data_IF_640877934137
#
_entry.id   IF_640877934137
#
_cell.length_a   1.000
_cell.length_b   1.000
_cell.length_c   1.000
_cell.angle_alpha   90.00
_cell.angle_beta   90.00
_cell.angle_gamma   90.00
#
_symmetry.space_group_name_H-M   'P 1'
#
loop_
_entity.id
_entity.type
_entity.pdbx_description
1 polymer ?
#
# COMPACT_ATOMS: atom_id res chain seq x y z
N UNK A 1 33.26 -23.55 -41.28
CA UNK A 1 32.06 -23.63 -40.87
C UNK A 1 31.75 -24.27 -39.67
N UNK A 2 31.71 -23.14 -38.62
CA UNK A 2 31.22 -23.34 -37.29
C UNK A 2 29.67 -23.12 -36.96
N UNK A 3 29.10 -23.82 -37.21
CA UNK A 3 27.25 -24.07 -36.25
C UNK A 3 27.32 -23.45 -34.73
N UNK A 4 26.89 -22.38 -34.64
CA UNK A 4 26.42 -21.88 -33.36
C UNK A 4 25.36 -22.09 -32.98
N UNK A 5 25.52 -23.24 -32.44
CA UNK A 5 24.36 -23.93 -31.21
C UNK A 5 23.66 -22.62 -30.44
N UNK A 6 22.69 -21.99 -30.57
CA UNK A 6 21.35 -21.50 -30.12
C UNK A 6 20.75 -22.42 -28.98
N UNK A 7 21.10 -22.49 -27.97
CA UNK A 7 20.68 -23.00 -26.32
C UNK A 7 19.46 -22.35 -26.22
N UNK A 8 18.26 -22.36 -26.69
CA UNK A 8 16.98 -21.47 -26.30
C UNK A 8 16.90 -21.57 -24.61
N UNK A 9 17.86 -21.05 -23.67
CA UNK A 9 16.68 -21.56 -22.78
C UNK A 9 15.22 -21.07 -22.40
N UNK A 10 14.46 -21.82 -22.31
CA UNK A 10 12.82 -21.98 -22.13
C UNK A 10 13.09 -21.37 -20.44
N UNK A 11 12.11 -20.27 -20.47
CA UNK A 11 12.43 -19.55 -18.78
C UNK A 11 11.40 -20.62 -18.19
N UNK A 12 11.25 -21.25 -17.16
CA UNK A 12 11.22 -21.63 -16.14
C UNK A 12 9.98 -21.10 -15.37
N UNK A 13 8.71 -21.41 -15.79
CA UNK A 13 7.92 -20.59 -14.87
C UNK A 13 7.72 -21.53 -13.66
N UNK A 14 7.74 -20.74 -12.34
CA UNK A 14 7.43 -21.36 -11.48
C UNK A 14 6.40 -20.72 -10.57
N UNK A 15 5.61 -21.10 -9.67
CA UNK A 15 4.00 -20.87 -9.03
C UNK A 15 4.65 -19.85 -7.93
N UNK A 16 4.00 -18.90 -7.78
CA UNK A 16 4.04 -17.73 -6.20
C UNK A 16 2.91 -18.04 -5.64
N UNK A 17 2.68 -18.18 -4.71
CA UNK A 17 2.14 -18.02 -3.04
C UNK A 17 2.46 -16.76 -2.89
N UNK A 18 1.81 -15.97 -2.61
CA UNK A 18 1.80 -14.60 -1.85
C UNK A 18 1.75 -15.33 -0.13
N UNK A 19 2.50 -14.43 0.99
CA UNK A 19 2.72 -15.18 2.13
C UNK A 19 3.42 -13.98 3.10
N UNK A 20 2.68 -13.06 3.53
CA UNK A 20 3.23 -12.33 4.21
C UNK A 20 3.43 -12.51 6.20
N UNK A 21 4.29 -12.13 6.68
CA UNK A 21 4.15 -12.59 7.79
C UNK A 21 3.33 -11.81 8.79
N UNK A 22 3.33 -12.73 9.98
CA UNK A 22 2.71 -12.02 10.94
C UNK A 22 3.39 -11.09 11.68
N UNK A 23 4.74 -10.70 11.45
CA UNK A 23 5.63 -9.43 11.43
C UNK A 23 5.66 -8.49 11.40
N UNK A 24 5.41 -9.09 9.90
CA UNK A 24 5.01 -7.45 8.81
C UNK A 24 3.39 -6.89 9.02
N UNK A 25 2.75 -7.54 9.35
CA UNK A 25 1.24 -7.42 10.06
C UNK A 25 0.80 -6.82 11.46
N UNK A 26 1.70 -6.97 12.25
CA UNK A 26 1.81 -6.63 13.53
C UNK A 26 2.62 -5.43 13.16
N UNK A 27 3.63 -4.97 12.31
CA UNK A 27 3.99 -3.86 11.87
C UNK A 27 3.17 -3.09 11.12
N UNK A 28 2.53 -3.04 10.73
CA UNK A 28 1.54 -2.06 9.58
C UNK A 28 0.48 -2.11 10.70
N UNK A 29 0.36 -2.40 12.24
CA UNK A 29 -0.78 -2.27 12.91
C UNK A 29 -0.01 -1.31 13.89
N UNK A 30 0.90 -1.54 14.12
CA UNK A 30 2.17 -0.41 15.42
C UNK A 30 1.79 0.73 14.51
N UNK A 31 2.50 1.10 13.11
CA UNK A 31 2.33 2.22 12.80
C UNK A 31 0.91 3.01 12.64
N UNK A 32 -0.13 2.05 11.92
CA UNK A 32 -1.17 2.16 12.04
C UNK A 32 -2.15 3.15 13.47
N UNK A 33 -1.38 2.77 14.57
CA UNK A 33 -1.90 2.97 15.96
C UNK A 33 -0.90 4.52 16.46
N UNK A 34 0.25 4.73 15.94
CA UNK A 34 1.42 5.02 16.51
C UNK A 34 1.51 6.78 15.57
N UNK A 35 1.35 6.25 14.00
CA UNK A 35 1.67 7.61 13.13
C UNK A 35 0.34 8.38 13.28
N UNK A 36 0.83 10.03 13.78
CA UNK A 36 -0.09 10.73 13.85
C UNK A 36 -0.40 11.52 12.00
N UNK A 37 -2.02 11.89 12.32
CA UNK A 37 -2.37 12.02 11.14
C UNK A 37 -2.21 13.74 11.31
N UNK A 38 -1.75 14.80 10.22
CA UNK A 38 -2.02 16.00 10.19
C UNK A 38 -3.10 16.66 10.39
N UNK A 39 -2.82 17.66 11.01
CA UNK A 39 -4.18 18.49 11.87
C UNK A 39 -5.01 19.18 10.73
N UNK A 40 -6.20 19.31 10.41
CA UNK A 40 -6.79 20.25 9.46
C UNK A 40 -6.18 21.13 9.30
N UNK A 41 -6.23 21.68 8.27
CA UNK A 41 -5.85 22.96 7.50
C UNK A 41 -6.43 23.40 6.23
N UNK A 42 -6.10 24.61 5.82
CA UNK A 42 -7.28 24.73 4.39
C UNK A 42 -7.31 23.98 3.40
N UNK A 43 -5.51 23.74 3.28
CA UNK A 43 -5.32 22.63 2.30
C UNK A 43 -5.90 21.14 2.03
N UNK A 44 -6.47 20.43 3.16
CA UNK A 44 -6.62 19.46 3.49
C UNK A 44 -8.06 19.59 3.93
N UNK A 45 -8.48 20.54 3.74
CA UNK A 45 -10.39 21.05 4.55
C UNK A 45 -10.94 21.63 3.74
N UNK A 46 -10.78 22.00 2.16
CA UNK A 46 -11.46 22.34 1.52
C UNK A 46 -12.93 22.15 1.51
N UNK A 47 -13.57 23.43 1.01
CA UNK A 47 -15.52 23.13 1.06
C UNK A 47 -15.90 21.94 0.12
N UNK A 48 -16.94 21.66 0.15
CA UNK A 48 -17.81 20.73 -0.49
C UNK A 48 -16.34 19.42 -1.30
N UNK A 49 -16.13 19.22 -0.82
CA UNK A 49 -15.44 17.87 -1.21
C UNK A 49 -14.17 18.13 -2.07
N UNK A 50 -14.00 19.24 -2.04
CA UNK A 50 -12.42 19.78 -3.13
C UNK A 50 -10.89 18.87 -2.66
N UNK A 51 -10.47 18.66 -3.19
CA UNK A 51 -9.24 17.75 -3.60
C UNK A 51 -8.25 18.55 -4.18
N UNK A 52 -8.16 19.59 -4.66
CA UNK A 52 -7.17 20.32 -5.93
C UNK A 52 -6.16 20.30 -4.98
N UNK A 53 -5.92 20.32 -3.61
CA UNK A 53 -4.53 20.39 -3.64
C UNK A 53 -4.00 19.04 -2.86
N UNK A 54 -4.62 17.76 -3.29
CA UNK A 54 -4.67 16.65 -2.88
C UNK A 54 -5.37 15.92 -1.37
N UNK A 55 -5.03 15.42 -0.94
CA UNK A 55 -5.71 13.97 0.05
C UNK A 55 -6.24 15.15 1.12
N UNK A 56 -7.94 14.63 1.40
CA UNK A 56 -8.42 15.36 2.54
C UNK A 56 -8.27 14.83 3.67
N UNK A 57 -8.47 15.42 4.70
CA UNK A 57 -7.97 15.15 6.53
C UNK A 57 -9.27 14.15 6.47
N UNK A 58 -10.22 14.63 6.23
CA UNK A 58 -11.59 13.78 6.91
C UNK A 58 -11.23 12.50 6.55
N UNK A 59 -10.86 12.12 5.07
CA UNK A 59 -10.78 10.86 3.96
C UNK A 59 -10.08 10.10 4.58
N UNK A 60 -8.48 10.55 4.75
CA UNK A 60 -7.08 10.17 5.61
C UNK A 60 -7.43 9.20 6.88
N UNK A 61 -8.27 10.39 7.82
CA UNK A 61 -8.67 10.06 9.26
C UNK A 61 -9.84 8.52 8.90
N UNK A 62 -10.78 8.60 7.85
CA UNK A 62 -11.85 7.59 7.64
C UNK A 62 -11.10 6.48 7.63
N UNK A 63 -9.95 6.53 6.39
CA UNK A 63 -9.16 5.47 5.51
C UNK A 63 -8.39 4.81 6.69
N UNK A 64 -8.05 5.50 7.57
CA UNK A 64 -7.13 4.48 8.74
C UNK A 64 -7.67 3.97 9.93
N UNK A 65 -8.97 4.31 10.23
CA UNK A 65 -9.81 4.14 11.49
C UNK A 65 -10.41 2.70 10.49
N UNK A 66 -10.68 2.33 9.18
CA UNK A 66 -10.67 1.33 8.50
C UNK A 66 -9.81 0.44 8.49
N UNK A 67 -8.62 1.06 8.41
CA UNK A 67 -7.36 -0.37 8.39
C UNK A 67 -7.05 -0.84 9.76
N UNK A 68 -7.58 0.32 11.09
CA UNK A 68 -7.12 -0.39 11.73
C UNK A 68 -7.93 -1.39 12.94
N UNK A 69 -9.34 -0.97 12.50
CA UNK A 69 -10.68 -1.70 12.79
C UNK A 69 -11.37 -3.25 11.55
N UNK A 70 -11.27 -2.87 10.80
CA UNK A 70 -12.19 -3.75 9.68
C UNK A 70 -11.00 -4.45 8.71
N UNK A 71 -10.18 -3.75 7.98
CA UNK A 71 -9.43 -4.25 7.21
C UNK A 71 -8.24 -5.60 7.90
N UNK A 72 -8.10 -6.54 7.24
CA UNK A 72 -7.99 -7.83 7.44
C UNK A 72 -7.31 -8.39 6.34
N UNK A 73 -6.17 -8.73 6.39
CA UNK A 73 -5.13 -8.78 5.15
C UNK A 73 -5.05 -10.31 4.28
#
# INVERSE_FOLDING_TARGET
MAKSSTDKTTPRITPFTVRVSDDDLQQLDLLLRITPIAKPTYENSLPDGDRKYGMRHDWLKQAVEEWKNTFDW
#
